data_IF_471445449207
#
_entry.id   IF_471445449207
#
_cell.length_a   1.000
_cell.length_b   1.000
_cell.length_c   1.000
_cell.angle_alpha   90.00
_cell.angle_beta   90.00
_cell.angle_gamma   90.00
#
_symmetry.space_group_name_H-M   'P 1'
#
loop_
_entity.id
_entity.type
_entity.pdbx_description
1 polymer ?
#
# COMPACT_ATOMS: atom_id res chain seq x y z
N UNK A 1 -14.06 71.86 29.05
CA UNK A 1 -12.89 72.63 28.80
C UNK A 1 -13.09 73.00 27.26
N UNK A 2 -13.01 74.45 26.78
CA UNK A 2 -12.74 75.02 25.98
C UNK A 2 -13.24 74.57 24.56
N UNK A 3 -14.33 74.34 23.72
CA UNK A 3 -14.47 75.73 22.87
C UNK A 3 -13.60 75.63 21.37
N UNK A 4 -14.20 75.97 20.51
CA UNK A 4 -13.92 75.93 19.19
C UNK A 4 -14.58 77.17 18.83
N UNK A 5 -14.25 76.62 17.08
CA UNK A 5 -14.63 78.00 16.00
C UNK A 5 -15.65 77.50 14.40
N UNK A 6 -16.61 77.42 13.77
CA UNK A 6 -17.65 78.80 13.62
C UNK A 6 -16.96 79.14 12.20
N UNK A 7 -18.26 79.14 11.24
CA UNK A 7 -18.57 80.00 10.29
C UNK A 7 -17.28 80.77 9.27
N UNK A 8 -17.08 80.53 8.22
CA UNK A 8 -17.62 81.85 6.98
C UNK A 8 -17.86 81.44 5.80
N UNK A 9 -18.62 81.99 4.94
CA UNK A 9 -19.47 81.96 4.07
C UNK A 9 -18.36 83.50 2.77
N UNK A 10 -17.77 83.50 1.71
CA UNK A 10 -17.88 84.41 0.73
C UNK A 10 -18.16 84.47 -0.41
N UNK A 11 -18.87 84.98 -1.48
CA UNK A 11 -18.71 84.91 -2.68
C UNK A 11 -17.69 86.07 -3.17
N UNK A 12 -16.90 85.83 -3.85
CA UNK A 12 -16.39 86.62 -5.30
C UNK A 12 -16.93 86.84 -6.74
N UNK A 13 -17.76 87.96 -7.11
CA UNK A 13 -17.87 87.65 -8.38
C UNK A 13 -16.51 88.39 -9.36
N UNK A 14 -15.95 88.10 -10.03
CA UNK A 14 -15.53 89.59 -11.00
C UNK A 14 -16.05 89.01 -12.79
N UNK A 15 -16.45 89.77 -12.79
CA UNK A 15 -16.88 90.17 -14.44
C UNK A 15 -16.07 91.21 -14.69
N UNK A 16 -14.98 91.37 -16.31
CA UNK A 16 -14.78 91.53 -16.89
C UNK A 16 -14.80 91.72 -18.14
N UNK A 17 -15.85 92.83 -18.78
CA UNK A 17 -15.80 92.54 -20.21
C UNK A 17 -15.06 93.23 -21.06
N UNK A 18 -14.47 92.22 -22.30
CA UNK A 18 -13.72 93.46 -23.25
C UNK A 18 -14.07 92.43 -24.84
N UNK A 19 -15.12 93.27 -25.13
CA UNK A 19 -15.27 92.82 -27.02
C UNK A 19 -13.59 92.53 -27.72
N UNK A 20 -13.74 91.58 -28.44
CA UNK A 20 -13.57 91.90 -29.90
C UNK A 20 -14.17 90.98 -30.84
N UNK A 21 -14.31 91.57 -32.13
CA UNK A 21 -15.39 90.49 -32.95
C UNK A 21 -14.69 89.31 -33.67
N UNK A 22 -16.00 88.48 -33.64
CA UNK A 22 -15.43 87.49 -35.10
C UNK A 22 -14.63 87.18 -35.28
N UNK A 23 -14.06 85.65 -35.59
CA UNK A 23 -14.20 85.23 -36.86
C UNK A 23 -14.23 83.44 -36.97
N UNK A 24 -15.23 83.38 -38.02
CA UNK A 24 -15.42 81.59 -37.72
C UNK A 24 -14.52 80.95 -38.37
N UNK A 25 -13.64 80.26 -37.19
CA UNK A 25 -12.26 78.68 -37.44
C UNK A 25 -13.38 77.88 -37.85
N UNK A 26 -13.43 77.00 -39.18
CA UNK A 26 -14.47 75.81 -38.83
C UNK A 26 -13.43 74.35 -38.60
N UNK A 27 -13.36 74.23 -37.40
CA UNK A 27 -12.73 72.93 -36.82
C UNK A 27 -13.49 71.91 -37.66
N UNK A 28 -12.13 71.53 -38.44
CA UNK A 28 -12.50 69.99 -39.28
C UNK A 28 -11.99 69.18 -38.16
N UNK A 29 -13.25 68.29 -37.73
CA UNK A 29 -13.34 67.30 -36.95
C UNK A 29 -12.23 65.63 -37.71
N UNK A 30 -11.71 65.62 -37.46
CA UNK A 30 -11.07 64.21 -38.10
C UNK A 30 -11.42 63.60 -37.08
N UNK A 31 -12.81 62.91 -38.00
CA UNK A 31 -12.87 61.40 -37.00
C UNK A 31 -11.78 60.96 -37.09
N UNK A 32 -11.05 60.76 -36.16
CA UNK A 32 -10.20 59.21 -36.20
C UNK A 32 -11.32 57.63 -36.31
N UNK A 33 -11.25 57.46 -37.75
CA UNK A 33 -11.35 55.92 -38.18
C UNK A 33 -10.61 55.08 -37.19
N UNK A 34 -11.32 54.35 -35.95
CA UNK A 34 -10.80 53.45 -34.94
C UNK A 34 -10.61 52.07 -36.46
N UNK A 35 -9.35 52.03 -36.84
CA UNK A 35 -8.89 51.14 -37.49
C UNK A 35 -8.62 50.07 -36.54
N UNK A 36 -10.00 49.14 -36.99
CA UNK A 36 -10.39 47.61 -35.70
C UNK A 36 -9.03 46.69 -36.34
N UNK A 37 -8.31 46.03 -35.51
CA UNK A 37 -7.29 44.93 -36.13
C UNK A 37 -8.44 43.95 -36.41
N UNK A 38 -7.60 43.37 -37.42
CA UNK A 38 -8.06 41.98 -38.02
C UNK A 38 -8.43 41.01 -36.26
N UNK A 39 -9.04 40.12 -36.79
CA UNK A 39 -9.40 39.26 -35.73
C UNK A 39 -8.21 38.09 -35.69
N UNK A 40 -7.55 37.69 -35.23
CA UNK A 40 -6.57 36.28 -35.23
C UNK A 40 -6.81 35.17 -34.83
N UNK A 41 -6.30 33.84 -34.88
CA UNK A 41 -6.64 33.20 -34.21
C UNK A 41 -5.51 32.98 -32.81
N UNK A 42 -6.48 32.28 -31.92
CA UNK A 42 -5.56 32.62 -30.37
C UNK A 42 -4.30 32.19 -30.30
N UNK A 43 -3.37 32.75 -29.56
CA UNK A 43 -1.76 32.03 -29.27
C UNK A 43 -1.67 31.54 -27.96
N UNK A 44 -1.40 30.33 -27.55
CA UNK A 44 -1.36 29.53 -26.21
C UNK A 44 -0.23 29.34 -26.13
N UNK A 45 0.06 29.32 -25.26
CA UNK A 45 1.48 28.58 -23.87
C UNK A 45 1.61 26.88 -24.25
N UNK A 46 2.62 26.18 -24.26
CA UNK A 46 3.11 25.25 -24.14
C UNK A 46 2.57 24.76 -22.99
N UNK A 47 1.72 24.40 -22.52
CA UNK A 47 0.93 23.39 -21.28
C UNK A 47 1.78 22.38 -19.88
N UNK A 48 1.33 22.86 -18.80
CA UNK A 48 2.18 22.33 -17.62
C UNK A 48 1.54 21.14 -17.52
N UNK A 49 1.89 19.60 -17.47
CA UNK A 49 1.17 18.57 -17.20
C UNK A 49 1.58 18.04 -15.64
N UNK A 50 0.49 17.89 -14.58
CA UNK A 50 0.67 17.64 -13.38
C UNK A 50 -0.17 16.92 -12.89
N UNK A 51 0.15 16.21 -11.57
CA UNK A 51 -0.70 15.52 -10.70
C UNK A 51 -1.59 14.43 -11.53
N UNK A 52 -0.12 13.97 -11.99
CA UNK A 52 -0.68 12.62 -13.52
C UNK A 52 -0.53 11.08 -12.49
N UNK A 53 -1.85 10.81 -12.35
CA UNK A 53 -2.39 9.49 -11.55
C UNK A 53 -1.99 8.33 -12.46
N UNK A 54 -2.64 7.15 -11.89
CA UNK A 54 -3.07 5.78 -12.63
C UNK A 54 -4.10 6.08 -13.66
N UNK A 55 -5.32 7.33 -13.45
CA UNK A 55 -6.49 6.73 -14.43
C UNK A 55 -6.80 8.90 -14.92
N UNK A 56 -5.78 9.40 -14.35
CA UNK A 56 -6.23 10.49 -14.38
C UNK A 56 -4.91 11.45 -14.38
N UNK A 57 -4.74 13.13 -15.21
CA UNK A 57 -3.89 14.50 -15.12
C UNK A 57 -4.48 15.30 -15.11
N UNK A 58 -3.96 16.57 -14.34
CA UNK A 58 -4.42 17.78 -14.44
C UNK A 58 -3.52 18.64 -15.68
N UNK A 59 -4.02 19.30 -16.14
CA UNK A 59 -3.46 19.95 -17.53
C UNK A 59 -3.59 21.47 -16.97
N UNK A 60 -2.65 22.65 -16.97
CA UNK A 60 -2.69 24.27 -17.01
C UNK A 60 -2.28 24.35 -18.57
N UNK A 61 -3.32 25.55 -19.03
CA UNK A 61 -2.65 25.83 -20.51
C UNK A 61 -2.88 27.40 -20.21
N UNK A 62 -2.04 28.37 -21.05
CA UNK A 62 -2.66 29.75 -20.90
C UNK A 62 -3.10 30.13 -22.20
N UNK A 63 -3.34 30.51 -22.22
CA UNK A 63 -3.91 31.70 -23.69
C UNK A 63 -2.98 32.86 -23.43
N UNK A 64 -2.10 33.49 -23.87
CA UNK A 64 -1.54 34.48 -24.53
C UNK A 64 -1.69 35.69 -24.90
N UNK A 65 -2.51 35.29 -26.08
CA UNK A 65 -3.06 36.44 -27.09
C UNK A 65 -4.52 35.48 -27.56
N UNK A 66 -5.59 36.76 -27.32
CA UNK A 66 -6.88 36.03 -27.45
C UNK A 66 -6.76 36.29 -28.87
N UNK A 67 -6.39 36.92 -30.13
CA UNK A 67 -5.77 37.31 -31.51
C UNK A 67 -7.56 38.60 -31.77
N UNK A 68 -7.32 39.51 -30.87
CA UNK A 68 -8.69 40.43 -30.78
C UNK A 68 -9.48 39.85 -30.79
N UNK A 69 -10.32 38.73 -30.59
CA UNK A 69 -11.00 38.31 -30.35
C UNK A 69 -12.00 37.80 -29.42
N UNK A 70 -13.11 37.71 -29.01
CA UNK A 70 -13.56 36.54 -27.59
C UNK A 70 -13.54 35.26 -27.82
N UNK A 71 -12.74 34.99 -26.46
CA UNK A 71 -12.74 32.95 -26.34
C UNK A 71 -14.09 32.59 -26.18
N UNK A 72 -14.84 31.83 -26.92
CA UNK A 72 -15.88 31.31 -26.91
C UNK A 72 -15.40 29.78 -26.11
N UNK A 73 -14.78 29.04 -26.48
CA UNK A 73 -14.49 27.89 -25.87
C UNK A 73 -12.65 27.90 -24.97
N UNK A 74 -12.38 27.18 -24.61
CA UNK A 74 -11.19 26.78 -24.38
C UNK A 74 -10.59 25.06 -23.58
N UNK A 75 -9.65 24.49 -23.91
CA UNK A 75 -9.71 23.41 -23.22
C UNK A 75 -8.29 22.82 -23.74
N UNK A 76 -8.60 21.07 -23.88
CA UNK A 76 -7.65 20.43 -24.12
C UNK A 76 -8.53 19.20 -25.48
N UNK A 77 -7.55 19.01 -25.76
CA UNK A 77 -7.26 17.97 -27.28
C UNK A 77 -6.54 16.86 -26.79
N UNK A 78 -6.65 15.36 -26.66
CA UNK A 78 -5.49 14.74 -26.43
C UNK A 78 -6.21 13.05 -26.74
N UNK A 79 -4.89 12.71 -26.74
CA UNK A 79 -5.21 11.30 -27.58
C UNK A 79 -4.14 10.27 -27.21
N UNK A 80 -4.29 8.58 -27.68
CA UNK A 80 -3.20 7.31 -27.33
C UNK A 80 -2.31 8.01 -28.64
N UNK A 81 -2.86 8.59 -29.63
CA UNK A 81 -1.45 8.79 -30.89
C UNK A 81 -1.03 9.65 -30.99
N UNK A 82 0.24 10.54 -31.37
CA UNK A 82 0.98 11.66 -31.78
C UNK A 82 0.34 11.96 -32.78
N UNK A 83 -0.46 11.34 -33.40
CA UNK A 83 -1.36 11.72 -35.06
C UNK A 83 -3.34 12.60 -34.19
N UNK A 84 -2.61 13.93 -34.21
CA UNK A 84 -4.19 15.13 -34.07
C UNK A 84 -4.96 14.71 -35.39
N UNK A 85 -4.58 14.08 -36.09
CA UNK A 85 -5.78 14.29 -37.70
C UNK A 85 -6.74 12.66 -37.40
N UNK A 86 -6.69 12.02 -36.58
CA UNK A 86 -7.92 10.84 -36.37
C UNK A 86 -8.98 10.71 -35.85
N UNK A 87 -9.81 10.49 -35.78
CA UNK A 87 -10.91 10.71 -35.38
C UNK A 87 -10.95 10.44 -33.64
N UNK A 88 -10.05 9.95 -33.03
CA UNK A 88 -10.12 9.77 -31.70
C UNK A 88 -9.87 10.53 -30.73
N UNK A 89 -10.10 11.99 -31.20
CA UNK A 89 -9.02 13.16 -30.29
C UNK A 89 -10.53 13.17 -29.12
N UNK A 90 -10.05 13.21 -28.09
CA UNK A 90 -11.18 13.55 -26.69
C UNK A 90 -11.03 14.90 -25.78
N UNK A 91 -12.18 15.72 -25.60
CA UNK A 91 -12.24 16.95 -25.41
C UNK A 91 -12.42 17.21 -23.99
N UNK A 92 -11.80 18.06 -23.38
CA UNK A 92 -11.99 18.60 -22.04
C UNK A 92 -11.48 20.03 -21.85
N UNK A 93 -12.69 20.51 -21.61
CA UNK A 93 -13.25 22.01 -21.51
C UNK A 93 -12.81 22.70 -20.08
N UNK A 94 -12.46 24.03 -20.34
CA UNK A 94 -12.53 24.64 -19.30
C UNK A 94 -13.53 26.20 -19.14
N UNK A 95 -13.95 26.76 -18.07
CA UNK A 95 -14.73 28.47 -18.00
C UNK A 95 -13.98 29.19 -19.02
N UNK A 96 -15.07 30.02 -19.51
CA UNK A 96 -14.48 31.07 -20.35
C UNK A 96 -13.99 31.86 -20.19
N UNK A 97 -13.02 32.57 -20.86
CA UNK A 97 -12.36 33.82 -20.55
C UNK A 97 -11.14 33.40 -21.33
N UNK A 98 -10.10 34.97 -21.09
CA UNK A 98 -9.05 34.62 -21.53
C UNK A 98 -8.12 34.40 -20.29
N UNK A 99 -6.14 34.60 -20.33
CA UNK A 99 -5.32 33.87 -19.83
C UNK A 99 -5.60 32.59 -19.17
N UNK A 100 -5.50 31.95 -18.39
CA UNK A 100 -4.88 31.06 -17.53
C UNK A 100 -5.95 29.83 -17.11
N UNK A 101 -5.85 28.53 -17.70
CA UNK A 101 -7.18 27.76 -17.01
C UNK A 101 -6.35 26.55 -16.84
N UNK A 102 -7.02 25.48 -16.02
CA UNK A 102 -6.60 24.18 -15.66
C UNK A 102 -7.87 23.22 -16.20
N UNK A 103 -7.82 22.17 -16.44
CA UNK A 103 -8.48 20.60 -17.20
C UNK A 103 -7.59 19.52 -16.65
N UNK A 104 -9.17 19.17 -15.78
CA UNK A 104 -8.61 17.39 -14.98
C UNK A 104 -9.16 16.20 -16.42
N UNK A 105 -8.15 15.82 -16.78
CA UNK A 105 -8.81 14.54 -17.91
C UNK A 105 -8.63 13.46 -16.55
N UNK A 106 -9.69 12.36 -16.66
CA UNK A 106 -10.54 11.57 -16.04
C UNK A 106 -10.40 10.13 -16.79
N UNK A 107 -10.52 8.96 -16.27
CA UNK A 107 -10.58 7.62 -17.08
C UNK A 107 -9.83 7.30 -17.72
N UNK A 108 -8.49 7.56 -17.73
CA UNK A 108 -7.25 7.14 -18.74
C UNK A 108 -6.99 5.68 -18.14
N UNK A 109 -6.35 4.83 -19.11
CA UNK A 109 -5.56 3.49 -18.95
C UNK A 109 -4.46 3.80 -18.29
N UNK A 110 -4.63 2.73 -17.09
CA UNK A 110 -3.22 2.84 -16.23
C UNK A 110 -1.78 2.54 -17.18
N UNK A 111 -0.75 2.94 -17.19
CA UNK A 111 0.61 2.75 -17.74
C UNK A 111 0.46 2.96 -19.29
N UNK A 112 -0.14 4.08 -19.60
CA UNK A 112 -0.44 4.43 -21.38
C UNK A 112 0.17 5.75 -21.16
N UNK A 113 0.81 5.96 -22.71
CA UNK A 113 1.35 7.24 -23.18
C UNK A 113 0.13 7.85 -23.89
N UNK A 114 -0.04 9.24 -23.68
CA UNK A 114 -1.20 9.96 -24.29
C UNK A 114 -0.30 11.07 -24.52
N UNK A 115 -0.86 12.10 -25.62
CA UNK A 115 -0.24 13.10 -26.61
C UNK A 115 -1.93 14.20 -26.42
N UNK A 116 -1.19 15.56 -26.35
CA UNK A 116 -2.13 16.65 -26.09
C UNK A 116 -1.66 17.75 -26.53
N UNK A 117 -2.84 18.62 -26.72
CA UNK A 117 -2.47 19.89 -27.19
C UNK A 117 -3.71 21.09 -26.62
N UNK A 118 -3.27 22.02 -25.57
CA UNK A 118 -4.32 23.08 -25.57
C UNK A 118 -4.89 23.75 -26.79
N UNK A 119 -6.34 24.25 -26.41
CA UNK A 119 -6.33 24.86 -27.54
C UNK A 119 -7.83 25.95 -26.84
N UNK A 120 -7.84 27.22 -27.80
CA UNK A 120 -9.02 27.79 -27.42
C UNK A 120 -9.53 28.81 -28.92
N UNK A 121 -10.55 29.22 -29.18
CA UNK A 121 -11.60 29.34 -29.92
C UNK A 121 -12.24 30.82 -29.92
N UNK A 122 -12.25 31.42 -31.01
CA UNK A 122 -12.95 32.88 -30.98
C UNK A 122 -13.57 32.88 -32.27
N UNK A 123 -13.63 34.01 -32.81
CA UNK A 123 -14.39 34.24 -34.14
C UNK A 123 -14.09 33.84 -35.68
N UNK A 124 -12.22 34.04 -35.67
CA UNK A 124 -11.88 33.30 -36.56
C UNK A 124 -11.50 31.65 -36.81
N UNK A 125 -11.34 31.51 -35.17
CA UNK A 125 -10.77 29.69 -35.73
C UNK A 125 -10.33 29.38 -34.16
N UNK A 126 -9.41 27.86 -34.55
CA UNK A 126 -8.77 27.63 -33.17
C UNK A 126 -6.95 27.93 -33.30
N UNK A 127 -6.82 28.74 -32.30
CA UNK A 127 -5.71 28.62 -32.11
C UNK A 127 -4.91 27.09 -31.10
N UNK A 128 -3.69 26.78 -31.18
CA UNK A 128 -3.53 25.50 -30.50
C UNK A 128 -1.78 25.87 -29.63
N UNK A 129 -1.96 24.77 -28.63
CA UNK A 129 -0.40 25.29 -27.84
C UNK A 129 0.53 23.99 -29.01
N UNK A 130 1.77 24.08 -28.89
CA UNK A 130 2.95 23.61 -29.04
C UNK A 130 2.66 21.85 -28.37
N UNK A 131 2.28 20.78 -29.18
CA UNK A 131 2.05 19.24 -28.49
C UNK A 131 2.59 18.78 -26.98
N UNK A 132 2.25 18.35 -26.38
CA UNK A 132 2.72 17.81 -25.03
C UNK A 132 2.59 15.97 -24.89
N UNK A 133 3.49 14.83 -24.49
CA UNK A 133 2.73 14.14 -23.97
C UNK A 133 3.20 14.02 -22.48
N UNK A 134 2.71 12.86 -21.78
CA UNK A 134 2.38 12.18 -20.52
C UNK A 134 2.13 10.78 -20.35
N UNK A 135 2.77 9.93 -19.35
CA UNK A 135 2.12 8.84 -19.43
C UNK A 135 1.44 8.67 -17.99
N UNK A 136 0.16 7.85 -17.92
CA UNK A 136 -0.28 7.24 -16.41
C UNK A 136 0.81 6.84 -15.94
N UNK A 137 0.70 6.60 -14.37
CA UNK A 137 1.03 5.55 -13.97
C UNK A 137 0.74 4.30 -13.65
N UNK A 138 1.74 3.15 -13.47
CA UNK A 138 1.46 1.51 -13.36
C UNK A 138 0.54 1.57 -12.19
N UNK A 139 -0.37 0.57 -12.36
CA UNK A 139 -0.74 0.16 -11.25
C UNK A 139 -0.16 -1.15 -10.82
N UNK A 140 0.65 -0.68 -9.74
CA UNK A 140 1.42 -1.91 -8.80
C UNK A 140 0.67 -2.97 -7.71
N UNK A 141 1.17 -3.70 -9.27
CA UNK A 141 0.11 -5.15 -8.21
C UNK A 141 0.94 -6.18 -7.35
N UNK A 142 0.57 -6.84 -6.21
CA UNK A 142 1.30 -7.88 -5.09
C UNK A 142 1.55 -9.10 -6.84
N UNK A 143 2.57 -9.48 -6.31
CA UNK A 143 2.88 -10.23 -6.43
C UNK A 143 2.76 -11.92 -5.77
N UNK A 144 1.55 -12.47 -5.62
CA UNK A 144 1.33 -13.59 -4.69
C UNK A 144 2.02 -14.67 -4.65
N UNK A 145 2.86 -15.50 -3.98
CA UNK A 145 3.42 -16.26 -3.97
C UNK A 145 2.68 -17.61 -3.45
N UNK A 146 1.65 -17.77 -2.20
CA UNK A 146 0.70 -18.04 -1.42
C UNK A 146 -0.71 -17.87 -1.80
N UNK A 147 -1.34 -18.41 -2.10
CA UNK A 147 -2.66 -18.09 -2.07
C UNK A 147 -3.63 -18.95 -1.12
N UNK A 148 -4.69 -18.48 -1.03
CA UNK A 148 -5.99 -19.33 -0.22
C UNK A 148 -6.42 -20.66 -0.77
N UNK A 149 -5.92 -21.23 -1.96
CA UNK A 149 -6.13 -22.32 -2.47
C UNK A 149 -4.69 -23.49 -2.34
N UNK A 150 -4.13 -22.80 -1.68
CA UNK A 150 -2.79 -23.87 -1.59
C UNK A 150 -2.71 -24.84 -0.57
N UNK A 151 -3.62 -24.90 0.21
CA UNK A 151 -4.40 -26.53 0.88
C UNK A 151 -5.89 -26.83 0.32
N UNK A 152 -5.85 -26.24 -0.74
CA UNK A 152 -7.30 -27.55 -1.54
C UNK A 152 -7.28 -28.37 -2.26
N UNK A 153 -5.64 -29.14 -2.31
CA UNK A 153 -5.59 -30.15 -2.51
C UNK A 153 -3.67 -30.72 -2.64
N UNK A 154 -3.52 -31.68 -2.42
CA UNK A 154 -2.27 -31.88 -2.52
C UNK A 154 -0.84 -31.72 -3.28
N UNK A 155 -1.48 -31.23 -4.04
CA UNK A 155 -1.12 -30.70 -5.67
C UNK A 155 -0.92 -29.56 -5.26
N UNK A 156 -1.47 -28.79 -4.80
CA UNK A 156 -1.37 -27.18 -4.48
C UNK A 156 -0.18 -26.86 -3.50
N UNK A 157 -0.96 -27.65 -2.14
CA UNK A 157 0.34 -28.13 -0.96
C UNK A 157 1.87 -28.16 -1.84
N UNK A 158 1.92 -28.88 -2.47
CA UNK A 158 3.29 -29.14 -2.84
C UNK A 158 3.61 -28.34 -4.00
N UNK A 159 3.29 -27.15 -4.71
CA UNK A 159 3.06 -26.46 -5.07
C UNK A 159 3.95 -25.55 -4.25
N UNK A 160 3.48 -25.17 -3.31
CA UNK A 160 3.95 -23.70 -1.96
C UNK A 160 4.89 -24.13 -0.98
N UNK A 161 4.51 -25.54 -0.73
CA UNK A 161 5.14 -25.68 0.83
C UNK A 161 5.68 -27.11 0.76
N UNK A 162 6.45 -27.25 1.92
CA UNK A 162 7.02 -28.61 2.47
C UNK A 162 6.68 -28.90 3.45
N UNK A 163 7.02 -30.41 3.64
CA UNK A 163 6.78 -31.02 5.31
C UNK A 163 7.64 -30.69 6.16
N UNK A 164 7.67 -31.07 6.97
CA UNK A 164 8.73 -31.25 8.40
C UNK A 164 9.32 -28.88 8.89
N UNK A 165 9.67 -29.03 9.58
CA UNK A 165 10.80 -27.42 9.79
C UNK A 165 11.90 -28.11 8.52
N UNK A 166 12.62 -26.85 8.14
CA UNK A 166 13.96 -26.84 7.16
C UNK A 166 14.76 -27.18 7.29
N UNK A 167 14.88 -27.83 8.77
CA UNK A 167 16.15 -28.10 9.08
C UNK A 167 15.37 -29.81 9.91
N UNK A 168 14.33 -30.34 9.20
CA UNK A 168 14.20 -31.61 9.69
C UNK A 168 12.69 -31.73 10.97
N UNK A 169 13.03 -33.10 11.23
CA UNK A 169 11.69 -33.12 12.56
C UNK A 169 11.30 -32.68 13.62
N UNK A 170 12.43 -32.09 14.39
CA UNK A 170 12.68 -31.89 15.52
C UNK A 170 12.78 -30.22 16.10
N UNK A 171 12.24 -29.74 17.09
CA UNK A 171 12.40 -28.29 17.80
C UNK A 171 12.59 -28.29 19.41
N UNK A 172 12.49 -27.38 20.18
CA UNK A 172 12.75 -27.04 21.32
C UNK A 172 11.74 -27.51 21.82
N UNK A 173 10.54 -28.12 21.69
CA UNK A 173 9.54 -29.05 22.41
C UNK A 173 9.86 -30.86 22.62
N UNK A 174 8.54 -31.52 22.92
CA UNK A 174 8.35 -32.53 22.78
C UNK A 174 7.81 -33.96 22.02
N UNK A 175 6.98 -32.72 20.99
CA UNK A 175 7.05 -33.59 20.15
C UNK A 175 8.15 -33.81 18.23
N UNK A 176 7.93 -34.72 18.03
CA UNK A 176 8.34 -34.82 16.81
C UNK A 176 7.78 -34.80 15.64
N UNK A 177 8.06 -33.95 14.43
CA UNK A 177 7.08 -34.04 13.19
C UNK A 177 7.63 -34.87 12.39
N UNK A 178 6.04 -35.45 11.53
CA UNK A 178 5.55 -36.30 10.84
C UNK A 178 4.59 -35.74 9.61
N UNK A 179 4.78 -36.80 8.53
CA UNK A 179 3.97 -36.26 7.64
C UNK A 179 2.83 -37.03 7.78
N UNK A 180 2.38 -37.60 8.20
CA UNK A 180 0.73 -38.48 8.57
C UNK A 180 0.41 -37.42 9.57
N UNK A 181 0.76 -37.16 10.15
CA UNK A 181 0.25 -35.76 11.35
C UNK A 181 0.14 -34.68 10.81
N UNK A 182 0.05 -34.51 9.16
CA UNK A 182 -0.46 -33.30 8.66
C UNK A 182 -1.06 -33.44 7.28
N UNK A 183 -2.42 -33.43 7.45
CA UNK A 183 -3.84 -33.51 6.83
C UNK A 183 -3.91 -32.37 5.90
N UNK A 184 -5.09 -32.75 4.62
CA UNK A 184 -5.55 -31.77 4.07
C UNK A 184 -6.97 -32.11 3.70
N UNK A 185 -8.12 -30.80 4.53
CA UNK A 185 -9.37 -31.35 4.19
C UNK A 185 -10.38 -30.30 4.09
N UNK A 186 -10.71 -30.74 2.59
CA UNK A 186 -11.56 -29.27 2.01
C UNK A 186 -11.28 -27.80 2.37
N UNK A 187 -10.14 -27.37 2.25
CA UNK A 187 -9.05 -26.69 1.67
C UNK A 187 -8.74 -26.07 3.44
N UNK A 188 -8.53 -27.00 4.27
CA UNK A 188 -7.97 -26.83 5.64
C UNK A 188 -6.59 -27.59 5.85
N UNK A 189 -5.82 -27.42 5.95
CA UNK A 189 -4.71 -27.60 6.58
C UNK A 189 -4.92 -28.38 8.07
N UNK A 190 -4.75 -29.29 8.72
CA UNK A 190 -5.06 -29.90 10.22
C UNK A 190 -3.70 -30.76 10.45
N UNK A 191 -3.01 -30.34 11.57
CA UNK A 191 -1.98 -31.01 12.32
C UNK A 191 -2.26 -31.39 13.52
N UNK A 192 -2.74 -32.94 13.28
CA UNK A 192 -2.52 -33.30 14.52
C UNK A 192 -1.30 -33.72 15.43
N UNK A 193 -1.83 -33.28 16.64
CA UNK A 193 -0.38 -33.63 18.31
C UNK A 193 -1.16 -35.12 18.67
N UNK A 194 -0.41 -36.11 18.90
CA UNK A 194 -0.95 -36.91 19.92
C UNK A 194 0.00 -37.69 20.54
N UNK A 195 -0.44 -38.00 21.56
CA UNK A 195 0.28 -38.21 22.49
C UNK A 195 0.84 -40.00 22.82
N UNK A 196 1.59 -40.46 22.49
CA UNK A 196 2.26 -41.95 21.99
C UNK A 196 2.45 -42.86 23.34
N UNK A 197 1.88 -42.51 24.77
CA UNK A 197 1.70 -43.34 25.67
C UNK A 197 3.34 -43.43 26.35
N UNK A 198 4.15 -42.87 26.51
CA UNK A 198 5.61 -42.80 26.98
C UNK A 198 6.09 -43.80 26.46
N UNK A 199 5.77 -44.35 24.94
CA UNK A 199 6.61 -45.02 24.01
C UNK A 199 8.32 -44.56 23.70
N UNK A 200 9.43 -45.19 23.30
CA UNK A 200 10.55 -44.61 23.48
C UNK A 200 11.38 -44.26 22.21
N UNK A 201 11.18 -42.87 21.53
CA UNK A 201 11.20 -42.34 20.80
C UNK A 201 12.82 -41.72 20.43
N UNK A 202 13.57 -41.67 22.02
CA UNK A 202 14.71 -40.91 22.37
C UNK A 202 14.14 -39.42 22.54
N UNK A 203 14.96 -38.62 22.03
CA UNK A 203 15.02 -37.23 22.49
C UNK A 203 15.01 -36.41 21.42
N UNK A 204 14.18 -35.24 20.95
CA UNK A 204 14.62 -34.22 20.56
C UNK A 204 15.97 -33.85 20.42
N UNK A 205 16.40 -33.76 18.79
CA UNK A 205 17.77 -33.13 18.41
C UNK A 205 18.16 -31.88 18.40
N UNK A 206 17.38 -30.77 18.55
CA UNK A 206 17.09 -29.65 18.90
C UNK A 206 17.26 -29.54 20.59
N UNK A 207 18.34 -28.33 21.12
CA UNK A 207 18.04 -28.16 22.39
C UNK A 207 16.81 -26.97 22.57
N UNK A 208 16.18 -27.76 23.90
CA UNK A 208 17.09 -28.26 25.39
C UNK A 208 17.28 -30.02 25.61
N UNK A 209 16.91 -30.41 24.13
CA UNK A 209 17.42 -31.84 24.33
C UNK A 209 16.08 -32.48 25.10
N UNK A 210 14.49 -32.42 24.70
CA UNK A 210 13.35 -32.59 25.60
C UNK A 210 13.24 -34.31 25.06
N UNK A 211 12.63 -35.01 25.92
CA UNK A 211 12.15 -36.58 25.40
C UNK A 211 10.91 -36.38 24.07
N UNK A 212 10.93 -36.97 23.36
CA UNK A 212 10.00 -37.16 22.51
C UNK A 212 8.89 -38.00 23.27
N UNK A 213 7.26 -37.30 23.35
CA UNK A 213 6.62 -37.72 23.96
C UNK A 213 5.12 -37.39 23.25
N UNK A 214 5.35 -36.82 22.09
CA UNK A 214 4.32 -36.57 21.00
C UNK A 214 4.78 -36.80 19.74
N UNK A 215 3.88 -37.30 18.89
CA UNK A 215 3.93 -37.14 17.38
C UNK A 215 3.06 -36.08 17.47
N UNK A 216 3.76 -35.19 16.04
CA UNK A 216 2.58 -34.06 15.84
C UNK A 216 3.45 -33.78 14.30
N UNK A 217 2.77 -32.44 13.67
CA UNK A 217 3.50 -31.95 12.23
C UNK A 217 4.08 -30.72 12.07
N UNK A 218 4.87 -30.65 11.13
CA UNK A 218 4.79 -28.89 10.58
C UNK A 218 4.97 -29.19 9.25
N UNK A 219 4.85 -27.78 8.97
CA UNK A 219 4.88 -27.43 7.34
C UNK A 219 5.64 -25.92 7.19
N UNK A 220 6.55 -25.78 5.70
CA UNK A 220 7.04 -24.84 5.67
C UNK A 220 7.34 -24.29 4.37
N UNK A 221 7.22 -23.24 3.79
CA UNK A 221 6.55 -22.42 3.13
C UNK A 221 8.35 -22.61 1.98
N UNK A 222 8.23 -22.50 -0.16
CA UNK A 222 9.21 -23.12 -0.16
C UNK A 222 9.84 -21.31 -0.72
N UNK A 223 8.67 -20.77 -0.84
CA UNK A 223 9.41 -18.82 -0.93
C UNK A 223 10.05 -18.50 -0.23
N UNK A 224 10.75 -18.08 -0.31
CA UNK A 224 11.29 -16.75 1.22
C UNK A 224 11.42 -15.99 0.71
N UNK A 225 10.69 -15.21 1.93
CA UNK A 225 10.34 -14.34 2.29
C UNK A 225 11.62 -13.38 2.54
N UNK A 226 11.91 -12.02 1.99
CA UNK A 226 12.69 -10.97 1.81
C UNK A 226 11.85 -9.79 1.67
N UNK A 227 12.58 -8.79 2.11
CA UNK A 227 12.64 -7.15 2.21
C UNK A 227 13.48 -6.79 1.40
N UNK A 228 13.37 -6.40 0.30
CA UNK A 228 14.34 -5.47 -0.58
C UNK A 228 13.54 -4.26 -1.64
N UNK A 229 14.36 -3.67 -1.87
CA UNK A 229 14.32 -2.46 -2.57
C UNK A 229 13.29 -2.99 -3.59
N UNK A 230 13.49 -3.50 -4.44
CA UNK A 230 12.41 -4.14 -5.99
C UNK A 230 11.46 -4.71 -4.84
N UNK A 231 11.67 -5.27 -3.43
CA UNK A 231 10.14 -6.12 -2.90
C UNK A 231 9.79 -5.38 -1.81
N UNK A 232 9.49 -3.81 -1.69
CA UNK A 232 9.55 -3.65 -0.20
C UNK A 232 8.54 -4.12 0.85
N UNK A 233 6.98 -3.71 0.31
CA UNK A 233 6.11 -4.21 1.20
C UNK A 233 5.34 -5.72 0.73
N UNK A 234 5.65 -6.20 2.27
CA UNK A 234 5.33 -8.08 1.96
C UNK A 234 3.73 -8.21 2.89
N UNK A 235 3.03 -8.79 2.42
CA UNK A 235 1.91 -9.23 3.24
C UNK A 235 1.88 -10.66 3.69
N UNK A 236 1.79 -11.18 5.00
CA UNK A 236 1.61 -12.81 5.33
C UNK A 236 0.57 -12.70 6.16
N UNK A 237 -0.86 -13.41 5.98
CA UNK A 237 -1.78 -13.80 6.58
C UNK A 237 -2.67 -15.42 6.69
N UNK A 238 -3.39 -15.47 7.48
CA UNK A 238 -3.88 -16.61 7.13
C UNK A 238 -4.76 -16.86 8.38
N UNK A 239 -6.07 -17.57 7.82
CA UNK A 239 -6.84 -17.73 8.95
C UNK A 239 -6.80 -19.37 10.10
N UNK A 240 -6.83 -19.05 11.34
CA UNK A 240 -6.07 -20.32 12.38
C UNK A 240 -7.34 -20.68 13.44
N UNK A 241 -7.29 -22.21 13.21
CA UNK A 241 -7.87 -22.60 14.86
C UNK A 241 -6.89 -23.06 15.40
N UNK A 242 -6.71 -22.28 16.55
CA UNK A 242 -5.59 -23.28 17.75
C UNK A 242 -5.80 -23.58 18.88
N UNK A 243 -4.94 -24.65 19.64
CA UNK A 243 -5.30 -25.37 20.48
C UNK A 243 -5.00 -24.54 21.17
N UNK A 244 -5.65 -24.52 22.55
CA UNK A 244 -4.75 -23.55 24.16
C UNK A 244 -5.11 -24.34 24.66
N UNK A 245 -4.89 -25.69 24.70
CA UNK A 245 -5.33 -26.61 26.15
C UNK A 245 -3.54 -26.41 26.97
N UNK A 246 -3.40 -26.34 28.11
CA UNK A 246 -1.82 -26.70 28.26
C UNK A 246 -1.44 -27.80 27.24
N UNK A 247 0.60 -27.90 27.85
CA UNK A 247 1.02 -28.43 26.82
C UNK A 247 0.78 -28.48 24.91
N UNK A 248 -0.37 -27.33 25.09
CA UNK A 248 -0.50 -27.36 23.35
C UNK A 248 0.68 -26.18 23.09
N UNK A 249 1.58 -26.11 21.78
CA UNK A 249 2.19 -24.85 21.16
C UNK A 249 2.12 -24.76 19.86
N UNK A 250 1.05 -24.56 19.20
CA UNK A 250 0.83 -23.92 17.92
C UNK A 250 1.18 -22.75 17.81
N UNK A 251 2.10 -22.14 16.35
CA UNK A 251 2.44 -21.43 16.03
C UNK A 251 3.11 -21.64 14.23
N UNK A 252 2.56 -20.47 14.07
CA UNK A 252 2.80 -19.75 12.49
C UNK A 252 3.72 -18.44 12.74
N UNK A 253 4.84 -18.27 12.26
CA UNK A 253 5.86 -17.63 12.16
C UNK A 253 7.05 -17.85 10.86
N UNK A 254 7.63 -16.57 11.27
CA UNK A 254 8.93 -16.61 10.25
C UNK A 254 10.44 -16.47 10.98
N UNK A 255 11.25 -17.27 10.23
CA UNK A 255 12.89 -17.02 11.07
C UNK A 255 13.41 -17.25 9.97
N UNK A 256 14.63 -16.81 10.34
CA UNK A 256 15.72 -16.50 9.30
C UNK A 256 16.06 -17.84 8.98
N UNK A 257 16.77 -17.44 7.67
CA UNK A 257 17.40 -18.71 6.52
C UNK A 257 18.49 -18.99 6.92
N UNK A 258 19.79 -18.03 7.09
CA UNK A 258 20.84 -17.75 7.23
C UNK A 258 21.48 -17.98 8.68
N UNK A 259 20.66 -17.37 9.10
CA UNK A 259 21.04 -17.41 11.16
C UNK A 259 19.44 -16.92 12.04
N UNK A 260 19.91 -17.26 13.02
CA UNK A 260 19.11 -16.72 14.39
C UNK A 260 19.62 -16.11 15.52
N UNK A 261 18.87 -14.79 15.83
CA UNK A 261 17.76 -14.05 15.10
C UNK A 261 18.13 -14.00 13.54
N UNK A 262 17.20 -14.05 12.77
CA UNK A 262 16.21 -12.95 12.95
C UNK A 262 15.06 -13.47 13.24
N UNK A 263 13.84 -13.28 14.13
CA UNK A 263 12.75 -14.69 14.00
C UNK A 263 11.17 -12.83 14.53
N UNK A 264 9.86 -13.96 13.91
CA UNK A 264 8.77 -13.14 13.93
C UNK A 264 7.94 -13.86 14.26
N UNK A 265 7.06 -13.78 15.50
CA UNK A 265 5.95 -14.74 16.04
C UNK A 265 4.78 -13.91 15.30
N UNK A 266 3.94 -14.50 14.37
CA UNK A 266 2.80 -14.13 14.26
C UNK A 266 1.56 -14.43 14.91
N UNK A 267 2.19 -15.51 15.06
CA UNK A 267 0.49 -16.67 15.91
C UNK A 267 1.96 -17.29 16.53
N UNK A 268 1.65 -17.30 18.04
CA UNK A 268 1.99 -17.94 19.20
C UNK A 268 1.26 -18.36 19.95
N UNK A 269 0.61 -19.68 20.91
CA UNK A 269 0.34 -20.09 21.75
C UNK A 269 0.98 -21.41 22.86
N UNK A 270 1.05 -20.74 23.83
CA UNK A 270 1.25 -21.80 24.62
C UNK A 270 1.12 -22.11 25.96
N UNK A 271 0.35 -22.76 25.47
CA UNK A 271 -0.93 -23.62 26.40
C UNK A 271 -1.97 -22.66 27.74
N UNK A 272 -2.14 -21.64 26.66
CA UNK A 272 -3.24 -20.60 27.12
C UNK A 272 -3.80 -20.33 26.20
N UNK A 273 -4.97 -19.41 26.74
CA UNK A 273 -5.45 -18.83 25.40
C UNK A 273 -5.13 -17.01 25.14
N UNK A 274 -3.85 -16.77 25.97
CA UNK A 274 -3.07 -15.89 25.31
C UNK A 274 -2.30 -16.09 24.02
N UNK A 275 -2.44 -15.48 22.58
CA UNK A 275 -2.02 -15.36 21.55
C UNK A 275 -1.00 -14.84 22.20
N UNK A 276 0.08 -14.75 21.22
CA UNK A 276 1.63 -14.55 21.55
C UNK A 276 2.35 -13.71 20.16
N UNK A 277 2.29 -12.65 19.91
CA UNK A 277 3.21 -11.78 18.88
C UNK A 277 4.61 -11.77 19.14
N UNK A 278 5.43 -11.99 18.56
CA UNK A 278 6.66 -11.82 18.94
C UNK A 278 8.19 -11.08 17.47
N UNK A 279 9.25 -10.14 17.99
CA UNK A 279 10.04 -10.12 17.16
C UNK A 279 11.25 -10.65 17.86
N UNK A 280 11.93 -10.86 16.97
CA UNK A 280 13.54 -10.85 17.96
C UNK A 280 14.41 -10.58 16.74
N UNK A 281 15.57 -9.82 17.49
CA UNK A 281 16.51 -9.24 16.43
C UNK A 281 17.80 -8.70 17.53
N UNK A 282 19.16 -9.11 16.57
CA UNK A 282 20.45 -9.10 17.30
C UNK A 282 21.27 -9.70 16.79
N UNK A 283 22.36 -9.78 17.07
CA UNK A 283 23.87 -10.09 16.29
C UNK A 283 24.11 -11.36 16.65
N UNK A 284 22.95 -11.97 17.47
CA UNK A 284 23.29 -13.64 18.23
C UNK A 284 22.46 -13.90 19.50
N UNK A 285 22.26 -15.45 19.52
CA UNK A 285 21.88 -15.95 20.11
C UNK A 285 21.68 -16.01 22.16
N UNK A 286 23.00 -15.38 21.99
CA UNK A 286 23.08 -14.93 23.58
C UNK A 286 23.37 -12.80 23.53
N UNK A 287 22.67 -12.34 22.36
CA UNK A 287 22.41 -11.23 22.33
C UNK A 287 20.99 -10.49 21.67
N UNK A 288 20.09 -11.47 22.00
CA UNK A 288 18.48 -11.30 21.69
C UNK A 288 17.86 -9.68 22.13
N UNK A 289 17.18 -8.88 21.24
CA UNK A 289 16.59 -8.03 21.92
C UNK A 289 14.67 -8.42 21.16
N UNK A 290 13.98 -9.03 22.44
CA UNK A 290 12.81 -9.40 22.52
C UNK A 290 11.62 -8.11 22.37
N UNK A 291 10.69 -8.14 21.04
CA UNK A 291 9.50 -7.26 21.65
C UNK A 291 8.30 -8.64 21.52
N UNK A 292 7.48 -8.09 22.75
CA UNK A 292 6.28 -9.48 23.32
C UNK A 292 5.07 -8.22 23.04
N UNK A 293 4.26 -8.74 22.27
CA UNK A 293 2.66 -8.54 22.63
C UNK A 293 2.09 -9.60 22.95
N UNK A 294 0.72 -9.50 24.08
CA UNK A 294 -0.06 -10.52 24.62
C UNK A 294 -1.31 -10.19 24.44
N UNK A 295 -1.96 -11.11 23.68
CA UNK A 295 -3.41 -10.90 22.88
C UNK A 295 -4.49 -12.11 23.83
N UNK A 296 -5.21 -11.97 24.83
CA UNK A 296 -6.14 -13.04 24.97
C UNK A 296 -7.22 -12.71 23.95
N UNK A 297 -7.43 -14.56 23.46
CA UNK A 297 -8.29 -14.85 22.52
C UNK A 297 -8.68 -16.10 23.05
N UNK A 298 -10.07 -15.63 24.11
CA UNK A 298 -10.93 -16.95 24.66
C UNK A 298 -11.24 -18.46 23.84
N UNK A 299 -11.58 -18.06 22.72
CA UNK A 299 -12.41 -18.76 21.48
C UNK A 299 -11.31 -19.51 20.86
N UNK A 300 -9.92 -19.13 20.43
CA UNK A 300 -9.43 -19.48 19.49
C UNK A 300 -9.06 -20.91 19.37
N UNK A 301 -9.72 -22.20 20.18
CA UNK A 301 -9.99 -23.05 19.89
C UNK A 301 -11.24 -23.88 19.30
N UNK A 302 -12.10 -22.86 19.07
CA UNK A 302 -13.39 -23.43 18.71
C UNK A 302 -13.65 -21.70 17.53
N UNK A 303 -12.82 -20.88 17.02
CA UNK A 303 -13.83 -20.71 15.99
C UNK A 303 -12.14 -19.79 15.36
N UNK A 304 -12.22 -19.15 13.86
CA UNK A 304 -11.57 -18.99 13.05
C UNK A 304 -11.39 -17.26 13.36
N UNK A 305 -9.94 -17.59 13.42
CA UNK A 305 -9.28 -15.95 13.69
C UNK A 305 -8.33 -15.58 12.59
N UNK A 306 -8.02 -14.46 12.10
CA UNK A 306 -7.31 -14.00 11.16
C UNK A 306 -5.81 -13.21 11.60
N UNK A 307 -4.90 -13.85 11.43
CA UNK A 307 -3.48 -13.40 11.80
C UNK A 307 -2.74 -12.94 10.72
N UNK A 308 -1.68 -11.84 11.19
CA UNK A 308 -1.40 -11.10 9.42
C UNK A 308 -0.50 -10.50 10.20
N UNK A 309 0.73 -10.61 9.31
CA UNK A 309 1.98 -9.77 9.52
C UNK A 309 2.34 -8.36 7.93
N UNK A 310 2.56 -7.63 8.14
CA UNK A 310 2.97 -6.65 7.10
C UNK A 310 4.46 -6.17 7.13
N UNK A 311 5.44 -6.30 6.25
CA UNK A 311 6.53 -5.71 6.30
C UNK A 311 6.85 -5.09 5.27
N UNK A 312 7.41 -3.80 6.06
CA UNK A 312 7.67 -2.63 5.16
C UNK A 312 8.99 -2.13 4.83
N UNK A 313 9.98 -1.99 4.01
CA UNK A 313 11.32 -1.43 4.23
C UNK A 313 11.15 -0.03 3.79
N UNK A 314 11.87 0.67 5.31
CA UNK A 314 12.34 1.89 5.44
C UNK A 314 13.64 2.95 4.64
N UNK A 315 14.54 1.66 4.63
CA UNK A 315 15.92 1.77 3.82
C UNK A 315 16.72 0.71 3.85
N UNK A 316 18.28 0.43 3.94
CA UNK A 316 19.06 -0.69 3.60
C UNK A 316 18.69 -1.55 4.63
N UNK A 317 18.90 -1.28 5.81
CA UNK A 317 18.72 -1.82 7.28
C UNK A 317 17.02 -1.57 7.57
N UNK A 318 16.53 -0.38 8.28
CA UNK A 318 15.32 -0.75 8.75
C UNK A 318 14.35 -1.06 7.70
N UNK A 319 13.19 -1.82 8.57
CA UNK A 319 11.85 -2.22 8.37
C UNK A 319 11.08 -2.06 9.01
N UNK A 320 9.94 -1.74 8.62
CA UNK A 320 8.55 -1.53 9.69
C UNK A 320 8.06 -3.02 9.68
N UNK A 321 7.75 -3.69 10.57
CA UNK A 321 6.96 -4.53 11.45
C UNK A 321 5.82 -4.47 11.74
N UNK A 322 4.51 -4.97 11.61
CA UNK A 322 2.92 -4.42 12.11
C UNK A 322 2.33 -6.06 11.96
N UNK A 323 1.84 -6.28 13.30
CA UNK A 323 1.32 -7.53 13.44
C UNK A 323 -0.28 -7.07 13.64
N UNK A 324 -1.10 -8.06 13.50
CA UNK A 324 -2.71 -7.87 13.49
C UNK A 324 -3.05 -9.08 14.05
N UNK A 325 -4.52 -9.12 14.87
CA UNK A 325 -5.35 -10.20 14.76
C UNK A 325 -6.83 -9.68 14.39
N UNK A 326 -7.51 -9.75 13.53
CA UNK A 326 -9.20 -9.83 13.08
C UNK A 326 -8.51 -8.99 12.70
N UNK A 327 -8.07 -8.20 11.90
CA UNK A 327 -7.70 -6.81 11.33
C UNK A 327 -7.66 -5.88 11.91
N UNK A 328 -7.09 -5.79 13.35
CA UNK A 328 -6.97 -5.25 14.30
C UNK A 328 -5.32 -5.06 15.11
N UNK A 329 -4.77 -4.05 14.70
CA UNK A 329 -3.39 -3.95 14.78
C UNK A 329 -3.18 -4.25 16.43
N UNK A 330 -2.10 -4.97 17.35
CA UNK A 330 -1.55 -5.48 18.23
C UNK A 330 -0.45 -4.72 18.52
N UNK A 331 0.92 -4.83 17.32
CA UNK A 331 1.88 -4.67 17.37
C UNK A 331 2.37 -3.66 15.75
N UNK A 332 3.40 -3.14 16.45
CA UNK A 332 4.18 -2.30 15.21
C UNK A 332 5.70 -1.56 15.77
N UNK A 333 6.69 -2.17 14.89
CA UNK A 333 8.01 -2.28 15.49
C UNK A 333 8.49 -1.22 14.29
N UNK A 334 10.12 -1.07 14.62
CA UNK A 334 10.54 -1.02 13.64
C UNK A 334 12.02 -1.76 13.72
N UNK A 335 12.92 -2.31 12.75
CA UNK A 335 13.42 -3.59 13.16
C UNK A 335 14.83 -3.91 12.13
N UNK A 336 15.79 -3.69 12.10
CA UNK A 336 16.83 -4.41 11.29
C UNK A 336 16.67 -5.74 10.56
N UNK A 337 15.26 -5.68 9.53
CA UNK A 337 15.18 -7.20 8.64
C UNK A 337 15.30 -6.61 7.15
N UNK A 338 16.01 -5.96 6.94
CA UNK A 338 16.18 -5.30 5.72
C UNK A 338 16.68 -6.15 4.82
N UNK A 339 16.33 -7.06 4.00
CA UNK A 339 17.59 -8.12 3.04
C UNK A 339 17.76 -9.49 3.95
N UNK A 340 17.02 -9.26 5.21
CA UNK A 340 16.81 -10.87 5.76
C UNK A 340 15.97 -11.77 4.74
N UNK A 341 16.79 -12.70 4.77
CA UNK A 341 15.93 -13.85 4.31
C UNK A 341 14.99 -14.61 5.24
N UNK A 342 13.60 -15.10 5.07
CA UNK A 342 12.95 -15.71 6.13
C UNK A 342 12.29 -17.05 5.72
N UNK A 343 12.03 -17.94 6.27
CA UNK A 343 11.14 -19.51 6.14
C UNK A 343 10.02 -18.99 6.62
N UNK A 344 9.13 -19.13 6.23
CA UNK A 344 7.60 -19.04 6.77
C UNK A 344 7.00 -20.93 7.21
N UNK A 345 6.79 -20.55 8.55
CA UNK A 345 6.28 -22.06 8.89
C UNK A 345 4.98 -22.17 9.68
N UNK A 346 4.08 -23.41 9.75
CA UNK A 346 3.09 -24.08 10.57
C UNK A 346 3.98 -25.05 11.12
N UNK A 347 3.78 -25.22 12.40
CA UNK A 347 3.92 -26.34 13.15
C UNK A 347 2.80 -26.96 14.41
N UNK A 348 2.74 -27.86 15.00
CA UNK A 348 2.54 -27.76 16.21
C UNK A 348 3.14 -28.23 17.26
N UNK A 349 3.30 -27.79 17.70
CA UNK A 349 4.86 -28.15 19.16
C UNK A 349 3.71 -28.81 20.27
N UNK A 350 4.50 -29.57 21.65
CA UNK A 350 4.48 -30.00 22.76
C UNK A 350 5.05 -29.44 23.66
N UNK A 351 4.73 -29.20 24.63
CA UNK A 351 5.59 -28.75 25.99
C UNK A 351 6.47 -28.21 26.14
N UNK A 352 7.68 -27.99 26.29
CA UNK A 352 8.53 -27.06 26.52
C UNK A 352 7.95 -25.69 26.98
N UNK A 353 7.88 -24.65 26.09
CA UNK A 353 7.32 -23.27 26.70
C UNK A 353 6.05 -23.31 27.50
N UNK A 354 5.10 -24.33 26.83
CA UNK A 354 3.66 -24.47 27.00
C UNK A 354 3.48 -25.34 28.07
N UNK A 355 4.11 -25.72 28.88
CA UNK A 355 4.15 -26.34 30.23
C UNK A 355 4.46 -27.76 30.16
N UNK A 356 4.61 -28.78 30.94
CA UNK A 356 4.87 -30.33 31.10
C UNK A 356 3.81 -30.76 31.25
N UNK A 357 3.48 -32.22 30.41
CA UNK A 357 2.38 -33.29 30.83
C UNK A 357 2.02 -33.71 32.03
N UNK A 358 0.99 -34.13 32.30
CA UNK A 358 1.16 -35.01 34.02
C UNK A 358 0.07 -35.79 33.53
N UNK A 359 -0.75 -36.94 34.60
CA UNK A 359 -1.27 -37.75 34.36
C UNK A 359 -3.11 -37.15 34.42
N UNK A 360 -3.01 -35.55 34.67
CA UNK A 360 -4.41 -35.39 34.41
C UNK A 360 -4.26 -34.05 33.12
N UNK A 361 -3.37 -34.47 32.01
CA UNK A 361 -2.82 -33.34 31.10
C UNK A 361 -4.36 -34.11 29.97
N UNK A 362 -4.85 -32.73 29.36
CA UNK A 362 -6.19 -33.62 28.11
C UNK A 362 -5.29 -33.81 26.89
N UNK A 363 -4.30 -33.43 27.02
CA UNK A 363 -3.16 -33.98 25.83
C UNK A 363 -3.27 -35.59 25.67
N UNK A 364 -3.39 -35.94 26.26
CA UNK A 364 -2.83 -37.35 26.72
C UNK A 364 -4.23 -37.97 26.31
N UNK A 365 -5.42 -37.83 26.40
CA UNK A 365 -6.49 -38.63 26.09
C UNK A 365 -7.34 -38.02 24.70
N UNK A 366 -7.03 -37.06 24.31
CA UNK A 366 -7.34 -35.94 23.30
C UNK A 366 -6.72 -35.56 22.34
N UNK A 367 -6.41 -35.69 21.12
CA UNK A 367 -5.47 -35.35 20.40
C UNK A 367 -5.91 -34.22 20.12
N UNK A 368 -4.64 -32.71 19.96
CA UNK A 368 -4.45 -31.30 19.81
C UNK A 368 -4.62 -31.36 18.14
N UNK A 369 -5.43 -30.38 17.94
CA UNK A 369 -5.68 -30.38 16.34
C UNK A 369 -5.56 -29.18 15.92
N UNK A 370 -4.41 -28.31 15.18
CA UNK A 370 -4.20 -27.19 14.77
C UNK A 370 -4.37 -27.19 13.43
N UNK A 371 -5.38 -26.01 13.07
CA UNK A 371 -6.07 -26.02 11.78
C UNK A 371 -5.90 -24.43 10.95
N UNK A 372 -5.30 -24.87 9.74
CA UNK A 372 -5.04 -23.62 9.05
C UNK A 372 -5.87 -23.29 7.54
N UNK A 373 -6.13 -22.56 7.19
CA UNK A 373 -6.52 -21.95 6.17
C UNK A 373 -6.26 -20.76 5.58
N UNK A 374 -6.85 -20.45 4.24
CA UNK A 374 -6.74 -19.08 3.47
C UNK A 374 -5.47 -18.21 3.74
N UNK A 375 -4.08 -18.90 3.70
CA UNK A 375 -3.14 -18.45 3.67
C UNK A 375 -2.70 -17.49 2.97
N UNK A 376 -2.43 -16.24 2.92
CA UNK A 376 -1.39 -15.09 1.67
C UNK A 376 0.02 -14.94 2.19
N UNK A 377 0.53 -15.11 0.98
CA UNK A 377 2.01 -14.52 1.23
C UNK A 377 2.06 -13.42 -0.46
N UNK A 378 2.28 -12.88 -0.38
CA UNK A 378 2.62 -11.87 -1.20
C UNK A 378 3.61 -10.34 -1.30
N UNK A 379 4.19 -9.80 -1.96
CA UNK A 379 4.81 -8.78 -2.01
C UNK A 379 4.54 -7.84 -3.44
N UNK A 380 4.68 -7.01 -2.62
CA UNK A 380 4.65 -5.54 -3.74
C UNK A 380 5.53 -4.83 -3.94
N UNK A 381 5.78 -4.90 -5.45
CA UNK A 381 6.99 -4.22 -6.03
C UNK A 381 6.92 -2.70 -5.58
N UNK A 382 8.39 -2.49 -5.89
CA UNK A 382 8.42 -0.65 -5.44
C UNK A 382 8.33 -0.43 -6.50
N UNK A 383 6.86 1.07 -6.66
CA UNK A 383 7.04 2.03 -7.68
C UNK A 383 7.82 2.35 -8.39
N UNK A 384 8.85 2.01 -9.52
CA UNK A 384 9.49 2.07 -11.05
C UNK A 384 9.64 4.14 -10.75
N UNK A 385 10.91 4.91 -10.41
CA UNK A 385 10.81 5.77 -10.07
C UNK A 385 10.80 6.27 -11.48
#
# INVERSE_FOLDING_TARGET
MIRAISIFNILLFVFFTSCSSNDDEEELGIQETEKSEAIIEPVLKEVEVVNITETSVMIKGKIEDDGHGTIKERGVVWSESEDFTQVNEKLATAVKGSGEFSVEINGLIEDTEYYLKAFAKNELGNGYSLPASFKTKAVIKPIVYIDESSFSSLENFNKDWNMLYPWGADHNGSARMFEENVNLNDGVLQIHSEWIDWAWEGYSTADPHLRITFHSGAVHAKQKIQVTEELPDWEISGDFKAPTAPSSWPAFWITGVDSWPPEIDILEFKGTTSNLQNTVTGPSWDQTVWTTVYTDIPDASSEWHNYKLTMRRIDDVETEVKMFIDDQLRSSEIKDFTNDRFWLIINMQMEGASGTTNDNSLVRSESQIFSAKNIHVSATPGAEN
#
